data_IF_792195514829
#
_entry.id   IF_792195514829
#
_cell.length_a   1.000
_cell.length_b   1.000
_cell.length_c   1.000
_cell.angle_alpha   90.00
_cell.angle_beta   90.00
_cell.angle_gamma   90.00
#
_symmetry.space_group_name_H-M   'P 1'
#
loop_
_entity.id
_entity.type
_entity.pdbx_description
1 polymer ?
#
# COMPACT_ATOMS: atom_id res chain seq x y z
N UNK A 1 -16.36 -3.31 -24.48
CA UNK A 1 -15.69 -2.06 -23.30
C UNK A 1 -16.49 -2.56 -22.00
N UNK A 2 -16.79 -3.81 -21.62
CA UNK A 2 -17.44 -4.44 -20.66
C UNK A 2 -16.10 -5.44 -19.58
N UNK A 3 -14.90 -5.84 -20.54
CA UNK A 3 -14.18 -6.53 -20.18
C UNK A 3 -12.74 -5.52 -19.45
N UNK A 4 -12.97 -4.52 -19.94
CA UNK A 4 -11.40 -3.75 -19.10
C UNK A 4 -11.81 -3.34 -17.65
N UNK A 5 -13.98 -2.93 -17.65
CA UNK A 5 -13.79 -2.68 -16.20
C UNK A 5 -13.43 -3.82 -15.06
N UNK A 6 -14.13 -5.16 -15.22
CA UNK A 6 -13.79 -6.29 -14.61
C UNK A 6 -11.74 -6.34 -14.50
N UNK A 7 -11.39 -6.05 -15.02
CA UNK A 7 -9.67 -6.03 -15.31
C UNK A 7 -9.16 -5.00 -14.05
N UNK A 8 -9.54 -3.68 -14.20
CA UNK A 8 -9.74 -2.77 -13.17
C UNK A 8 -10.21 -3.04 -11.89
N UNK A 9 -11.41 -3.40 -11.97
CA UNK A 9 -11.56 -3.96 -10.06
C UNK A 9 -10.94 -4.92 -9.59
N UNK A 10 -10.83 -6.16 -10.25
CA UNK A 10 -9.84 -7.00 -10.04
C UNK A 10 -8.12 -6.97 -9.28
N UNK A 11 -8.09 -5.68 -10.20
CA UNK A 11 -6.73 -5.19 -9.64
C UNK A 11 -6.90 -4.14 -8.34
N UNK A 12 -7.57 -3.29 -8.20
CA UNK A 12 -8.04 -2.56 -7.32
C UNK A 12 -8.78 -3.33 -6.17
N UNK A 13 -9.41 -4.79 -5.87
CA UNK A 13 -9.74 -5.45 -5.20
C UNK A 13 -8.19 -6.30 -4.08
N UNK A 14 -7.61 -6.83 -5.32
CA UNK A 14 -6.30 -7.46 -5.06
C UNK A 14 -5.38 -5.94 -3.89
N UNK A 15 -4.95 -4.89 -4.82
CA UNK A 15 -4.45 -4.08 -3.86
C UNK A 15 -5.34 -3.60 -2.58
N UNK A 16 -6.02 -3.62 -2.16
CA UNK A 16 -6.98 -3.37 -1.09
C UNK A 16 -6.92 -4.70 0.02
N UNK A 17 -6.87 -5.71 -0.37
CA UNK A 17 -6.83 -7.30 -0.05
C UNK A 17 -7.69 -7.49 0.21
N UNK A 18 -9.01 -6.73 -0.56
CA UNK A 18 -10.69 -7.42 -0.47
C UNK A 18 -10.82 -8.14 -1.56
N UNK A 19 -11.88 -9.22 -1.02
CA UNK A 19 -12.48 -9.77 -2.00
C UNK A 19 -13.14 -8.96 -3.20
N UNK A 20 -13.59 -9.34 -4.80
CA UNK A 20 -14.06 -8.66 -5.75
C UNK A 20 -15.45 -8.22 -5.27
N UNK A 21 -16.02 -9.31 -4.52
CA UNK A 21 -17.66 -8.77 -4.16
C UNK A 21 -17.58 -7.63 -2.77
N UNK A 22 -16.57 -7.60 -2.15
CA UNK A 22 -16.64 -6.13 -1.18
C UNK A 22 -16.59 -5.01 -1.63
N UNK A 23 -15.81 -5.08 -2.83
CA UNK A 23 -15.71 -3.95 -3.98
C UNK A 23 -16.57 -3.48 -4.88
N UNK A 24 -17.32 -4.87 -5.19
CA UNK A 24 -18.38 -4.43 -6.49
C UNK A 24 -18.90 -3.21 -6.76
N UNK A 25 -18.86 -1.83 -5.75
CA UNK A 25 -19.97 -0.97 -5.25
C UNK A 25 -18.95 0.05 -6.18
N UNK A 26 -17.83 0.17 -6.36
CA UNK A 26 -16.76 0.69 -7.07
C UNK A 26 -17.07 0.32 -8.82
N UNK A 27 -17.37 -0.56 -9.06
CA UNK A 27 -17.99 -0.38 -10.51
C UNK A 27 -19.03 0.53 -10.89
N UNK A 28 -19.96 0.87 -10.02
CA UNK A 28 -20.65 2.63 -10.15
C UNK A 28 -19.99 3.77 -10.11
N UNK A 29 -18.74 4.11 -9.58
CA UNK A 29 -17.75 4.97 -10.19
C UNK A 29 -17.39 4.86 -11.21
N UNK A 30 -17.25 6.22 -12.28
CA UNK A 30 -16.84 6.07 -13.38
C UNK A 30 -15.06 6.37 -13.31
N UNK A 31 -14.67 5.96 -14.36
CA UNK A 31 -13.13 6.03 -14.45
C UNK A 31 -11.98 6.93 -14.09
N UNK A 32 -12.62 8.19 -14.10
CA UNK A 32 -11.79 8.97 -13.59
C UNK A 32 -11.65 8.99 -12.18
N UNK A 33 -12.82 8.69 -11.09
CA UNK A 33 -12.39 8.47 -9.96
C UNK A 33 -12.07 7.16 -9.54
N UNK A 34 -12.44 6.39 -10.17
CA UNK A 34 -11.39 5.17 -9.96
C UNK A 34 -9.97 5.22 -10.25
N UNK A 35 -9.79 5.64 -11.15
CA UNK A 35 -8.04 6.36 -11.47
C UNK A 35 -7.41 7.16 -10.38
N UNK A 36 -8.30 8.07 -9.91
CA UNK A 36 -7.86 8.79 -8.35
C UNK A 36 -7.63 7.95 -7.63
N UNK A 37 -8.76 6.96 -7.12
CA UNK A 37 -8.82 6.25 -6.08
C UNK A 37 -7.63 5.25 -6.00
N UNK A 38 -7.39 4.59 -7.02
CA UNK A 38 -5.88 4.38 -7.30
C UNK A 38 -4.88 4.95 -6.66
N UNK A 39 -4.70 5.94 -7.74
CA UNK A 39 -3.22 7.02 -7.04
C UNK A 39 -3.79 7.30 -5.50
N UNK A 40 -5.07 7.38 -4.99
CA UNK A 40 -4.98 7.79 -3.62
C UNK A 40 -4.62 6.62 -2.66
N UNK A 41 -4.86 5.69 -3.13
CA UNK A 41 -4.66 4.08 -2.22
C UNK A 41 -2.60 3.93 -2.45
N UNK A 42 -2.60 3.97 -3.49
CA UNK A 42 -0.66 3.81 -3.85
C UNK A 42 -0.15 4.98 -2.74
N UNK A 43 -0.58 6.20 -3.25
CA UNK A 43 -0.03 7.58 -2.25
C UNK A 43 -0.13 7.06 -0.82
N UNK A 44 -0.96 6.71 -0.12
CA UNK A 44 -1.64 6.27 1.32
C UNK A 44 -0.54 5.00 1.69
N UNK A 45 -0.41 3.92 1.19
CA UNK A 45 0.78 2.91 0.68
C UNK A 45 1.97 3.41 1.22
N UNK A 46 2.45 4.35 0.29
CA UNK A 46 3.57 5.03 -0.26
C UNK A 46 4.23 5.48 1.38
N UNK A 47 2.73 6.55 2.11
CA UNK A 47 3.17 7.20 3.51
C UNK A 47 3.19 6.47 4.20
N UNK A 48 2.79 5.27 4.35
CA UNK A 48 2.16 4.03 5.33
C UNK A 48 3.78 3.46 5.48
N UNK A 49 4.14 3.18 4.14
CA UNK A 49 5.11 2.56 3.92
C UNK A 49 6.48 3.40 4.73
N UNK A 50 6.38 4.60 4.31
CA UNK A 50 7.78 5.48 4.74
C UNK A 50 7.44 5.85 6.34
N UNK A 51 6.51 5.95 6.66
CA UNK A 51 5.72 6.22 8.22
C UNK A 51 6.45 5.07 9.50
N UNK A 52 6.57 3.33 8.35
CA UNK A 52 6.81 2.59 9.04
C UNK A 52 8.09 2.21 8.92
N UNK A 53 8.84 3.11 7.85
CA UNK A 53 10.65 2.71 8.21
C UNK A 53 11.10 3.80 9.01
N UNK A 54 10.64 5.17 8.92
CA UNK A 54 10.55 6.36 10.10
C UNK A 54 10.54 5.80 11.31
N UNK A 55 9.74 4.91 11.74
CA UNK A 55 9.35 4.51 13.30
C UNK A 55 10.14 3.65 13.38
N UNK A 56 10.79 2.59 12.50
CA UNK A 56 11.71 1.51 12.43
C UNK A 56 13.37 2.35 12.63
N UNK A 57 13.54 3.11 11.79
CA UNK A 57 14.99 3.67 12.27
C UNK A 57 14.92 4.44 13.60
N UNK A 58 14.02 5.17 14.29
CA UNK A 58 13.64 5.68 15.33
C UNK A 58 13.85 4.52 16.64
N UNK A 59 13.25 3.04 16.80
CA UNK A 59 13.67 2.05 17.37
C UNK A 59 14.79 1.42 16.78
N UNK A 60 15.47 1.83 16.25
CA UNK A 60 16.99 1.34 15.95
C UNK A 60 17.72 2.42 16.55
N UNK A 61 17.35 3.37 16.37
CA UNK A 61 18.17 4.81 17.11
C UNK A 61 18.08 4.48 18.81
N UNK A 62 17.26 3.86 19.27
CA UNK A 62 17.33 3.70 20.74
C UNK A 62 18.08 1.85 21.18
N UNK A 63 18.41 1.78 20.03
CA UNK A 63 19.22 0.01 20.15
C UNK A 63 21.00 0.92 20.83
N UNK A 64 21.95 -0.06 21.64
CA UNK A 64 23.27 0.05 21.79
C UNK A 64 23.60 -0.03 19.79
N UNK A 65 24.95 1.22 19.82
CA UNK A 65 25.42 0.75 18.57
C UNK A 65 25.72 -0.65 17.81
N UNK A 66 25.95 -1.54 18.88
CA UNK A 66 26.68 -3.17 18.73
C UNK A 66 25.37 -3.53 17.94
N UNK A 67 23.93 -3.30 18.74
CA UNK A 67 23.09 -4.02 17.91
C UNK A 67 22.30 -3.10 16.77
N UNK A 68 22.63 -2.22 16.24
CA UNK A 68 22.18 -1.15 15.61
C UNK A 68 22.37 -2.08 13.95
N UNK A 69 23.68 -2.25 13.58
CA UNK A 69 24.40 -2.49 12.59
C UNK A 69 23.84 -3.84 11.85
N UNK A 70 23.76 -5.15 12.70
CA UNK A 70 23.07 -6.21 12.10
C UNK A 70 21.55 -6.42 12.54
N UNK A 71 21.03 -5.16 13.00
CA UNK A 71 19.71 -5.47 13.06
C UNK A 71 19.26 -4.50 11.71
N UNK A 72 19.48 -3.26 11.43
CA UNK A 72 19.40 -2.61 10.03
C UNK A 72 19.43 -3.20 8.70
N UNK A 73 20.73 -3.99 9.00
CA UNK A 73 20.80 -5.35 7.33
C UNK A 73 20.00 -6.63 7.54
N UNK A 74 19.10 -7.06 8.55
CA UNK A 74 18.32 -7.41 8.82
C UNK A 74 17.15 -7.46 8.04
N UNK A 75 16.51 -6.23 8.15
CA UNK A 75 15.61 -5.50 7.90
C UNK A 75 15.75 -4.28 6.46
N UNK A 76 16.90 -4.65 5.68
CA UNK A 76 16.69 -4.37 4.20
C UNK A 76 16.93 -2.71 4.44
N UNK A 77 17.90 -2.04 5.62
CA UNK A 77 17.19 -0.48 6.04
C UNK A 77 19.13 0.13 5.48
#
# INVERSE_FOLDING_TARGET
MAQTHSTALASLARQLGRPPRDVAFLEALDDAARQQLTRDIEHAQSLHAQSLRDAMEGALNQLPRLLRIPIRTLFGL
#
